data_IF_120843431485
#
_entry.id   IF_120843431485
#
_cell.length_a   1.000
_cell.length_b   1.000
_cell.length_c   1.000
_cell.angle_alpha   90.00
_cell.angle_beta   90.00
_cell.angle_gamma   90.00
#
_symmetry.space_group_name_H-M   'P 1'
#
loop_
_entity.id
_entity.type
_entity.pdbx_description
1 polymer ?
#
# COMPACT_ATOMS: atom_id res chain seq x y z
N UNK A 1 -35.33 5.98 19.65
CA UNK A 1 -35.76 6.68 18.36
C UNK A 1 -34.51 7.36 17.63
N UNK A 2 -33.78 8.28 18.85
CA UNK A 2 -32.44 8.47 18.34
C UNK A 2 -31.48 7.41 16.99
N UNK A 3 -31.42 6.14 18.20
CA UNK A 3 -30.88 5.26 16.95
C UNK A 3 -31.73 5.05 15.58
N UNK A 4 -32.83 4.61 15.76
CA UNK A 4 -34.04 4.75 14.54
C UNK A 4 -33.51 5.68 13.72
N UNK A 5 -32.88 7.46 14.14
CA UNK A 5 -32.76 8.22 13.19
C UNK A 5 -31.56 8.41 12.61
N UNK A 6 -30.57 7.64 13.39
CA UNK A 6 -28.81 7.94 12.87
C UNK A 6 -28.51 9.04 13.67
N UNK A 7 -29.32 9.45 14.65
CA UNK A 7 -28.52 10.63 14.67
C UNK A 7 -27.09 11.02 15.39
N UNK A 8 -26.33 12.00 15.00
CA UNK A 8 -25.01 12.01 15.80
C UNK A 8 -24.82 11.84 16.74
N UNK A 9 -25.65 12.59 17.32
CA UNK A 9 -25.77 12.37 19.09
C UNK A 9 -27.39 11.69 19.68
N UNK A 10 -27.38 11.29 20.89
CA UNK A 10 -28.69 11.04 21.55
C UNK A 10 -28.61 11.89 22.54
N UNK A 11 -28.13 12.82 23.09
CA UNK A 11 -28.02 13.70 24.19
C UNK A 11 -28.11 15.10 23.80
N UNK A 12 -27.79 15.34 22.80
CA UNK A 12 -27.98 16.69 22.48
C UNK A 12 -29.04 17.61 23.28
N UNK A 13 -28.94 18.30 23.80
CA UNK A 13 -30.14 19.44 24.67
C UNK A 13 -30.63 20.25 23.53
N UNK A 14 -31.53 20.02 23.01
CA UNK A 14 -31.80 20.57 21.38
C UNK A 14 -32.78 21.56 22.21
N UNK A 15 -32.38 23.45 22.13
CA UNK A 15 -33.07 23.91 22.17
C UNK A 15 -34.25 24.22 21.59
N UNK A 16 -35.91 24.29 21.87
CA UNK A 16 -36.86 24.60 21.26
C UNK A 16 -37.06 26.09 21.08
N UNK A 17 -37.21 26.88 19.88
CA UNK A 17 -37.38 28.53 19.75
C UNK A 17 -39.02 28.57 19.96
N UNK A 18 -39.59 28.84 20.81
CA UNK A 18 -40.96 29.07 21.18
C UNK A 18 -41.92 30.01 20.48
N UNK A 19 -41.68 31.14 19.81
CA UNK A 19 -42.02 32.13 19.67
C UNK A 19 -41.88 32.38 18.01
N UNK A 20 -40.99 32.91 17.41
CA UNK A 20 -41.01 32.73 16.03
C UNK A 20 -40.50 32.01 14.77
N UNK A 21 -41.11 32.24 13.39
CA UNK A 21 -41.08 31.02 12.67
C UNK A 21 -39.60 31.09 12.44
N UNK A 22 -38.31 30.21 12.13
CA UNK A 22 -37.30 30.22 11.65
C UNK A 22 -37.64 30.43 10.06
N UNK A 23 -37.65 31.15 9.59
CA UNK A 23 -37.73 31.29 7.30
C UNK A 23 -36.79 30.51 6.79
N UNK A 24 -37.26 30.33 5.35
CA UNK A 24 -36.38 29.25 4.21
C UNK A 24 -35.23 30.43 4.43
N UNK A 25 -34.03 29.66 4.45
CA UNK A 25 -33.03 30.65 4.35
C UNK A 25 -32.13 30.89 5.56
N UNK A 26 -32.68 30.13 6.89
CA UNK A 26 -31.90 31.10 8.05
C UNK A 26 -31.59 29.83 8.66
N UNK A 27 -31.52 28.48 7.90
CA UNK A 27 -30.85 26.76 8.50
C UNK A 27 -29.25 27.58 8.49
N UNK A 28 -28.38 27.00 9.60
CA UNK A 28 -27.40 27.27 9.57
C UNK A 28 -27.09 28.48 10.29
N UNK A 29 -27.72 29.39 10.28
CA UNK A 29 -27.53 30.94 10.58
C UNK A 29 -27.48 30.39 12.17
N UNK A 30 -26.39 31.48 12.61
CA UNK A 30 -26.18 31.39 14.41
C UNK A 30 -27.16 32.58 15.08
N UNK A 31 -27.30 31.55 15.49
CA UNK A 31 -28.66 32.64 17.01
C UNK A 31 -28.29 32.82 17.95
N UNK A 32 -28.48 34.48 18.46
CA UNK A 32 -27.99 34.85 19.18
C UNK A 32 -29.03 35.16 20.62
N UNK A 33 -28.29 35.55 21.81
CA UNK A 33 -29.13 35.82 23.06
C UNK A 33 -28.91 37.48 22.80
N UNK A 34 -29.91 37.81 23.61
CA UNK A 34 -30.06 39.09 24.26
C UNK A 34 -28.38 40.14 24.64
N UNK A 35 -27.53 39.22 25.18
CA UNK A 35 -26.22 39.52 25.37
C UNK A 35 -25.39 39.47 23.89
N UNK A 36 -26.04 40.04 22.99
CA UNK A 36 -25.04 39.13 21.58
C UNK A 36 -24.23 38.26 21.37
N UNK A 37 -24.44 36.94 22.21
CA UNK A 37 -23.79 35.82 22.32
C UNK A 37 -24.17 34.50 21.43
N UNK A 38 -23.88 33.86 20.52
CA UNK A 38 -23.98 32.83 19.88
C UNK A 38 -24.53 31.93 20.79
N UNK A 39 -25.61 31.61 21.07
CA UNK A 39 -25.99 30.28 21.71
C UNK A 39 -26.07 28.56 20.88
N UNK A 40 -26.19 29.16 19.47
CA UNK A 40 -26.20 27.72 18.71
C UNK A 40 -26.81 28.12 17.32
N UNK A 41 -26.76 26.89 16.22
CA UNK A 41 -27.11 27.28 15.06
C UNK A 41 -28.74 26.87 14.80
N UNK A 42 -29.03 28.06 13.85
CA UNK A 42 -30.52 27.56 13.81
C UNK A 42 -30.81 26.49 12.80
N UNK A 43 -31.58 25.45 12.92
CA UNK A 43 -32.39 24.37 12.07
C UNK A 43 -33.70 24.62 11.90
N UNK A 44 -34.23 24.77 10.81
CA UNK A 44 -35.37 24.95 10.58
C UNK A 44 -36.37 23.76 9.83
N UNK A 45 -37.18 23.73 10.03
CA UNK A 45 -38.45 22.52 9.72
C UNK A 45 -38.58 22.05 8.26
N UNK A 46 -38.31 20.60 8.78
CA UNK A 46 -38.77 19.92 7.64
C UNK A 46 -39.44 20.14 6.53
N UNK A 47 -39.69 19.57 5.13
CA UNK A 47 -40.11 19.84 4.32
C UNK A 47 -41.03 20.54 3.66
N UNK A 48 -41.15 21.66 3.69
CA UNK A 48 -42.26 22.70 3.38
C UNK A 48 -42.93 23.79 4.48
N UNK A 49 -42.07 24.12 5.30
CA UNK A 49 -41.86 24.90 5.93
C UNK A 49 -43.63 24.95 7.28
N UNK A 50 -44.01 24.13 6.99
CA UNK A 50 -45.56 23.61 7.94
C UNK A 50 -45.60 23.14 8.91
N UNK A 51 -44.62 22.73 9.69
CA UNK A 51 -44.28 22.28 11.03
C UNK A 51 -44.52 23.40 11.98
N UNK A 52 -43.55 24.36 11.89
CA UNK A 52 -43.07 25.63 12.81
C UNK A 52 -42.16 25.00 14.08
N UNK A 53 -41.74 23.94 13.84
CA UNK A 53 -40.58 23.32 14.99
C UNK A 53 -39.87 23.66 14.41
N UNK A 54 -38.57 25.08 15.38
CA UNK A 54 -38.00 25.71 15.49
C UNK A 54 -36.93 25.19 16.60
N UNK A 55 -35.99 24.38 16.05
CA UNK A 55 -34.43 23.66 16.92
C UNK A 55 -33.08 24.66 16.98
N UNK A 56 -32.64 24.79 17.38
CA UNK A 56 -31.18 25.20 17.72
C UNK A 56 -30.27 24.19 18.73
N UNK A 57 -29.34 24.15 17.46
CA UNK A 57 -28.09 22.94 18.41
C UNK A 57 -27.39 23.92 18.90
N UNK A 58 -27.18 23.75 20.16
CA UNK A 58 -26.33 24.40 20.87
C UNK A 58 -24.64 24.45 20.68
N UNK A 59 -24.34 25.47 20.38
CA UNK A 59 -22.85 25.54 20.07
C UNK A 59 -22.04 25.03 20.58
N UNK A 60 -22.24 24.85 21.95
CA UNK A 60 -20.88 24.15 22.80
C UNK A 60 -21.10 22.42 22.36
N UNK A 61 -22.44 22.21 21.48
CA UNK A 61 -22.61 20.86 20.68
C UNK A 61 -22.02 21.09 19.59
N UNK A 62 -21.23 21.57 18.65
CA UNK A 62 -20.84 22.22 17.64
C UNK A 62 -19.24 21.52 17.63
N UNK A 63 -18.77 20.13 17.48
CA UNK A 63 -17.29 20.14 17.16
C UNK A 63 -16.95 20.83 15.78
N UNK A 64 -15.93 21.43 15.74
CA UNK A 64 -15.25 21.60 14.29
C UNK A 64 -14.00 20.29 14.29
N UNK A 65 -13.95 19.52 13.03
CA UNK A 65 -13.14 18.54 12.98
C UNK A 65 -11.78 19.53 12.21
N UNK A 66 -10.55 18.73 12.04
CA UNK A 66 -9.63 19.50 11.74
C UNK A 66 -10.19 19.24 10.10
N UNK A 67 -9.36 20.53 9.08
CA UNK A 67 -9.56 20.19 7.70
C UNK A 67 -8.11 18.61 7.18
N UNK A 68 -7.75 18.44 8.10
CA UNK A 68 -6.79 17.80 7.68
C UNK A 68 -7.50 16.32 7.71
N UNK A 69 -7.81 15.70 8.49
CA UNK A 69 -9.14 14.52 8.62
C UNK A 69 -10.21 14.64 7.28
N UNK A 70 -10.21 15.86 6.59
CA UNK A 70 -11.27 15.89 5.21
C UNK A 70 -10.53 16.33 4.21
N UNK A 71 -9.09 16.22 3.64
CA UNK A 71 -8.23 17.21 2.53
C UNK A 71 -8.76 15.83 1.51
N UNK A 72 -9.00 14.74 1.35
CA UNK A 72 -9.14 13.90 0.51
C UNK A 72 -10.86 14.58 0.60
N UNK A 73 -11.77 14.30 0.96
CA UNK A 73 -13.07 14.73 0.71
C UNK A 73 -13.09 16.13 0.42
N UNK A 74 -12.64 17.09 0.56
CA UNK A 74 -13.03 18.31 0.14
C UNK A 74 -11.90 18.34 -0.89
N UNK A 75 -10.78 18.01 -1.54
CA UNK A 75 -10.57 17.87 -2.93
C UNK A 75 -11.29 16.95 -4.08
N UNK A 76 -12.17 16.39 -3.13
CA UNK A 76 -13.06 15.31 -3.77
C UNK A 76 -14.41 16.35 -4.88
N UNK A 77 -14.79 17.11 -3.68
CA UNK A 77 -15.97 18.00 -3.93
C UNK A 77 -15.85 19.44 -4.75
N UNK A 78 -14.34 19.53 -4.32
CA UNK A 78 -13.77 20.54 -5.50
C UNK A 78 -14.13 20.43 -6.84
N UNK A 79 -13.70 19.09 -7.30
CA UNK A 79 -13.89 18.67 -8.41
C UNK A 79 -14.78 18.34 -9.56
N UNK A 80 -16.22 18.07 -8.40
CA UNK A 80 -17.54 18.05 -8.85
C UNK A 80 -18.57 19.23 -9.24
N UNK A 81 -19.36 18.87 -10.19
CA UNK A 81 -20.19 19.95 -10.69
C UNK A 81 -20.73 20.49 -10.03
N UNK A 82 -20.91 21.58 -9.58
CA UNK A 82 -21.73 22.52 -8.43
C UNK A 82 -23.48 21.94 -8.80
N UNK A 83 -23.51 21.81 -9.82
CA UNK A 83 -25.33 21.36 -10.14
C UNK A 83 -25.21 20.64 -9.90
N UNK A 84 -24.45 19.16 -10.00
CA UNK A 84 -24.74 18.28 -9.13
C UNK A 84 -24.76 17.81 -8.17
N UNK A 85 -23.96 18.68 -7.19
CA UNK A 85 -23.63 18.53 -5.80
C UNK A 85 -25.07 19.10 -5.00
N UNK A 86 -25.81 20.15 -5.43
CA UNK A 86 -26.84 20.72 -5.47
C UNK A 86 -28.56 20.39 -5.65
N UNK A 87 -27.88 19.50 -7.28
CA UNK A 87 -29.51 19.04 -7.35
C UNK A 87 -29.52 17.78 -6.73
N UNK A 88 -28.73 17.10 -6.23
CA UNK A 88 -29.09 15.68 -4.89
C UNK A 88 -29.68 16.16 -3.93
N UNK A 89 -30.02 17.33 -3.66
CA UNK A 89 -30.65 18.20 -2.32
C UNK A 89 -32.10 17.25 -1.98
N UNK A 90 -32.61 16.98 -3.37
CA UNK A 90 -34.31 16.66 -2.63
C UNK A 90 -33.92 14.92 -2.46
N UNK A 91 -32.92 14.11 -2.43
CA UNK A 91 -32.91 12.75 -1.99
C UNK A 91 -31.86 12.38 -0.98
N UNK A 92 -30.54 13.39 -0.72
CA UNK A 92 -29.58 13.29 0.31
C UNK A 92 -30.69 13.10 1.74
N UNK A 93 -31.48 12.31 2.38
CA UNK A 93 -31.79 11.74 3.39
C UNK A 93 -30.70 11.84 4.38
N UNK A 94 -31.02 12.81 5.42
CA UNK A 94 -30.23 13.14 7.03
C UNK A 94 -29.22 11.95 7.32
N UNK A 95 -28.93 10.84 6.39
CA UNK A 95 -28.15 9.84 7.03
C UNK A 95 -26.93 9.35 6.31
N UNK A 96 -26.30 10.47 5.78
CA UNK A 96 -25.00 10.39 5.40
C UNK A 96 -23.83 11.09 5.08
N UNK A 97 -23.62 11.54 6.69
CA UNK A 97 -22.06 12.03 6.83
C UNK A 97 -21.89 10.56 7.60
N UNK A 98 -20.29 10.44 6.98
CA UNK A 98 -20.43 8.66 6.56
C UNK A 98 -19.59 8.90 8.51
N UNK A 99 -19.74 9.07 9.17
CA UNK A 99 -19.48 7.98 10.36
C UNK A 99 -19.22 6.34 10.08
N UNK A 100 -18.35 5.94 9.45
CA UNK A 100 -18.46 4.53 9.33
C UNK A 100 -19.25 3.87 7.80
N UNK A 101 -19.04 4.62 6.69
CA UNK A 101 -19.48 4.04 5.43
C UNK A 101 -18.00 3.24 5.19
N UNK A 102 -17.79 1.55 5.21
CA UNK A 102 -16.67 1.18 4.91
C UNK A 102 -16.68 0.29 3.90
N UNK A 103 -15.26 1.12 3.11
CA UNK A 103 -15.63 0.83 1.23
C UNK A 103 -15.24 -1.02 1.72
N UNK A 104 -15.64 -1.87 0.85
CA UNK A 104 -15.23 -3.08 0.47
C UNK A 104 -14.38 -3.12 -1.32
N UNK A 105 -13.22 -3.68 -1.09
CA UNK A 105 -12.27 -4.12 -2.41
C UNK A 105 -12.18 -4.87 -2.47
N UNK A 106 -12.65 -5.60 -4.29
CA UNK A 106 -12.44 -7.29 -4.20
C UNK A 106 -11.92 -6.97 -5.55
N UNK A 107 -11.34 -8.14 -5.83
CA UNK A 107 -10.53 -8.48 -6.98
C UNK A 107 -9.92 -10.03 -7.27
N UNK A 108 -9.03 -10.10 -8.40
CA UNK A 108 -7.89 -11.12 -8.48
C UNK A 108 -6.94 -10.99 -8.21
N UNK A 109 -6.05 -11.66 -7.46
CA UNK A 109 -4.59 -11.91 -7.89
C UNK A 109 -4.25 -12.66 -8.80
N UNK A 110 -3.13 -11.96 -9.83
CA UNK A 110 -2.83 -11.90 -10.76
C UNK A 110 -1.62 -12.36 -11.06
N UNK A 111 -1.11 -13.56 -11.92
CA UNK A 111 0.28 -13.49 -12.37
C UNK A 111 1.06 -12.67 -12.89
N UNK A 112 2.10 -12.06 -12.80
CA UNK A 112 3.00 -10.81 -13.61
C UNK A 112 2.60 -9.94 -13.37
N UNK A 113 3.30 -8.36 -14.14
CA UNK A 113 3.10 -7.07 -15.02
C UNK A 113 3.05 -6.34 -14.23
N UNK A 114 3.89 -5.16 -13.91
CA UNK A 114 3.56 -3.69 -13.02
C UNK A 114 3.42 -2.89 -14.17
N UNK A 115 3.37 -3.37 -15.17
CA UNK A 115 2.99 -2.42 -16.32
C UNK A 115 2.13 -2.42 -17.60
N UNK A 116 1.34 -4.08 -17.66
CA UNK A 116 0.79 -3.87 -18.78
C UNK A 116 -0.17 -4.91 -19.26
N UNK A 117 0.24 -6.17 -18.98
CA UNK A 117 -0.94 -7.15 -18.59
C UNK A 117 -0.99 -8.59 -17.58
N UNK A 118 -1.62 -8.75 -17.06
CA UNK A 118 -1.81 -10.03 -16.37
C UNK A 118 -1.82 -11.37 -17.01
N UNK A 119 -0.84 -11.87 -16.52
CA UNK A 119 -0.50 -13.20 -17.42
C UNK A 119 -1.27 -14.75 -16.81
N UNK A 120 -2.33 -14.31 -16.14
CA UNK A 120 -2.79 -15.41 -15.53
C UNK A 120 -3.30 -15.37 -14.02
N UNK A 121 -4.12 -15.92 -13.21
CA UNK A 121 -4.20 -15.68 -11.96
C UNK A 121 -3.48 -16.52 -11.00
N UNK A 122 -2.89 -16.24 -9.59
CA UNK A 122 -1.93 -16.54 -9.13
C UNK A 122 -1.79 -17.61 -8.37
N UNK A 123 -3.63 -18.48 -8.45
CA UNK A 123 -3.91 -19.64 -8.39
C UNK A 123 -2.83 -20.81 -9.03
N UNK A 124 -2.78 -20.46 -10.24
CA UNK A 124 -2.14 -21.03 -10.85
C UNK A 124 -0.59 -21.54 -10.56
N UNK A 125 -0.17 -21.07 -9.74
CA UNK A 125 1.56 -20.79 -9.21
C UNK A 125 1.67 -21.51 -7.97
N UNK A 126 0.41 -21.25 -7.08
CA UNK A 126 0.75 -21.67 -6.05
C UNK A 126 -0.70 -21.74 -5.56
N UNK A 127 -0.80 -22.89 -4.36
CA UNK A 127 -1.75 -23.43 -3.30
C UNK A 127 -2.03 -22.63 -2.65
N UNK A 128 -0.90 -21.74 -2.10
CA UNK A 128 -0.93 -21.32 -0.72
C UNK A 128 -2.07 -19.89 -0.45
N UNK A 129 -1.94 -19.73 1.18
CA UNK A 129 -3.02 -18.49 1.39
C UNK A 129 -1.99 -17.40 0.93
N UNK A 130 -2.79 -16.29 0.85
CA UNK A 130 -2.76 -14.83 1.32
C UNK A 130 -2.12 -14.38 2.20
N UNK A 131 -1.54 -13.44 2.41
CA UNK A 131 -1.78 -11.83 3.77
C UNK A 131 -1.56 -10.63 2.64
N UNK A 132 -2.74 -10.42 2.79
CA UNK A 132 -2.92 -8.78 2.24
C UNK A 132 -2.64 -7.60 3.43
N UNK A 133 -1.83 -6.40 2.74
CA UNK A 133 -1.67 -5.58 4.18
C UNK A 133 -2.27 -4.28 3.33
N UNK A 134 -2.77 -3.25 4.06
CA UNK A 134 -3.08 -1.62 3.77
C UNK A 134 -2.38 -0.83 4.07
N UNK A 135 -1.99 -0.17 4.04
CA UNK A 135 -0.94 1.02 4.37
C UNK A 135 -1.21 2.44 3.85
N UNK A 136 -1.70 3.44 4.63
CA UNK A 136 -1.70 4.32 4.44
C UNK A 136 -0.68 5.61 4.13
N UNK A 137 -0.92 5.87 3.09
CA UNK A 137 0.65 6.36 2.10
C UNK A 137 0.99 7.77 2.73
N UNK A 138 0.03 8.06 3.39
CA UNK A 138 -0.02 9.49 4.12
C UNK A 138 1.46 9.36 5.63
N UNK A 139 0.45 8.67 6.35
CA UNK A 139 0.90 8.38 7.78
C UNK A 139 1.88 7.01 7.97
N UNK A 140 1.83 5.84 6.29
CA UNK A 140 2.91 5.22 6.55
C UNK A 140 2.82 3.78 7.75
N UNK A 141 1.50 4.13 8.17
CA UNK A 141 1.27 3.31 9.30
C UNK A 141 0.13 2.23 8.24
N UNK A 142 0.28 0.65 9.15
CA UNK A 142 -0.95 -0.47 8.37
C UNK A 142 -2.30 -0.10 8.99
N UNK A 143 -2.96 -0.43 7.96
CA UNK A 143 -4.29 -0.31 8.47
C UNK A 143 -5.31 -1.01 8.69
N UNK A 144 -5.54 -1.69 9.68
CA UNK A 144 -6.59 -2.78 10.11
C UNK A 144 -7.29 -3.44 9.16
N UNK A 145 -7.25 -4.15 8.61
CA UNK A 145 -8.43 -4.56 7.69
C UNK A 145 -8.56 -6.09 8.04
N UNK A 146 -9.72 -6.44 7.68
CA UNK A 146 -10.19 -7.85 7.10
C UNK A 146 -9.96 -8.35 5.69
N UNK A 147 -9.63 -9.38 5.39
CA UNK A 147 -9.67 -10.38 4.29
C UNK A 147 -10.08 -11.08 3.99
N UNK A 148 -10.08 -11.41 2.64
CA UNK A 148 -10.35 -12.87 1.95
C UNK A 148 -9.78 -12.99 0.87
N UNK A 149 -9.36 -14.56 0.69
CA UNK A 149 -8.85 -14.97 -0.68
C UNK A 149 -8.88 -16.50 -0.88
N UNK A 150 -9.13 -16.53 -2.06
CA UNK A 150 -9.51 -18.03 -2.51
C UNK A 150 -8.24 -18.64 -3.73
N UNK A 151 -7.35 -19.21 -2.80
CA UNK A 151 -6.59 -19.88 -3.46
C UNK A 151 -6.66 -20.75 -4.99
N UNK A 152 -8.15 -20.77 -5.20
CA UNK A 152 -8.63 -22.21 -6.83
C UNK A 152 -8.82 -20.77 -7.62
N UNK A 153 -9.32 -19.42 -7.35
CA UNK A 153 -9.79 -18.54 -8.18
C UNK A 153 -9.01 -17.31 -8.40
N UNK A 154 -8.51 -17.08 -7.14
CA UNK A 154 -7.36 -15.98 -6.96
C UNK A 154 -7.94 -14.53 -6.58
N UNK A 155 -9.15 -15.08 -6.43
CA UNK A 155 -10.16 -14.08 -5.91
C UNK A 155 -9.78 -13.22 -4.32
N UNK A 156 -10.51 -12.09 -4.08
CA UNK A 156 -9.96 -11.61 -2.85
C UNK A 156 -10.91 -10.79 -2.62
N UNK A 157 -11.31 -10.00 -1.19
CA UNK A 157 -11.76 -9.25 -0.77
C UNK A 157 -11.24 -8.38 0.50
N UNK A 158 -10.92 -6.81 0.53
CA UNK A 158 -11.14 -6.28 1.76
C UNK A 158 -12.10 -5.73 2.31
N UNK A 159 -12.34 -5.83 3.48
CA UNK A 159 -13.52 -5.22 4.23
C UNK A 159 -12.83 -4.14 5.05
N UNK A 160 -13.95 -3.07 5.60
CA UNK A 160 -13.74 -2.00 6.72
C UNK A 160 -12.47 -1.31 6.05
N UNK A 161 -12.66 -0.46 5.21
CA UNK A 161 -11.90 0.18 4.25
C UNK A 161 -12.22 1.90 4.10
N UNK A 162 -11.47 2.39 4.96
CA UNK A 162 -11.84 3.82 5.55
C UNK A 162 -11.26 4.63 3.98
N UNK A 163 -12.30 5.92 4.19
CA UNK A 163 -11.64 6.81 3.11
C UNK A 163 -10.73 7.13 3.10
N UNK A 164 -9.55 7.59 2.05
CA UNK A 164 -8.31 7.96 1.96
C UNK A 164 -7.34 7.67 0.89
N UNK A 165 -6.11 7.18 1.05
CA UNK A 165 -5.45 6.90 -0.08
C UNK A 165 -4.70 6.09 0.35
N UNK A 166 -4.42 4.81 -0.15
CA UNK A 166 -3.99 3.35 0.46
C UNK A 166 -2.88 2.98 -0.66
N UNK A 167 -1.56 2.00 0.15
CA UNK A 167 -0.74 1.18 -1.01
C UNK A 167 -1.36 -0.21 -0.20
N UNK A 168 -1.64 -1.46 -1.14
CA UNK A 168 -2.15 -2.68 -1.18
C UNK A 168 -0.51 -3.47 -0.99
N UNK A 169 -0.09 -3.59 -0.23
CA UNK A 169 0.75 -4.75 -0.27
C UNK A 169 0.31 -6.81 0.09
N UNK A 170 0.63 -7.21 -0.92
CA UNK A 170 0.34 -9.22 -1.20
C UNK A 170 1.24 -10.12 -0.99
N UNK A 171 1.37 -10.92 -0.78
CA UNK A 171 2.37 -12.34 -0.23
C UNK A 171 1.29 -13.65 -0.69
N UNK A 172 2.11 -14.33 -1.50
CA UNK A 172 1.45 -15.96 -1.55
C UNK A 172 2.47 -16.55 -1.00
N UNK A 173 2.56 -17.45 -0.25
CA UNK A 173 3.92 -18.37 0.38
C UNK A 173 3.86 -18.98 -0.25
N UNK A 174 5.35 -19.61 -0.29
CA UNK A 174 5.82 -20.86 -0.19
C UNK A 174 6.75 -21.06 0.57
N UNK A 175 6.78 -22.29 1.38
CA UNK A 175 7.68 -22.72 2.11
C UNK A 175 8.36 -22.17 3.13
N UNK A 176 8.24 -22.55 4.23
CA UNK A 176 9.81 -22.53 5.57
C UNK A 176 11.11 -21.96 4.89
N UNK A 177 11.85 -21.37 5.50
CA UNK A 177 11.90 -20.89 7.11
C UNK A 177 11.48 -19.33 7.29
N UNK A 178 11.39 -18.58 6.05
CA UNK A 178 10.98 -17.00 6.29
C UNK A 178 10.41 -16.53 7.40
N UNK A 179 9.43 -17.67 8.05
CA UNK A 179 8.10 -16.62 8.43
C UNK A 179 8.16 -16.79 9.94
N UNK A 180 9.00 -17.74 10.48
CA UNK A 180 8.80 -17.91 12.01
C UNK A 180 9.97 -16.75 12.61
N UNK A 181 11.20 -16.34 12.01
CA UNK A 181 12.48 -15.78 12.80
C UNK A 181 12.77 -14.05 12.68
N UNK A 182 12.09 -13.77 11.88
CA UNK A 182 12.27 -12.26 11.21
C UNK A 182 11.67 -11.22 11.76
N UNK A 183 10.60 -11.43 12.59
CA UNK A 183 9.81 -10.68 13.24
C UNK A 183 8.86 -9.43 11.94
N UNK A 184 9.31 -9.42 11.07
CA UNK A 184 8.53 -8.83 9.72
C UNK A 184 9.38 -8.22 8.34
N UNK A 185 8.74 -8.43 7.47
CA UNK A 185 9.62 -7.77 6.32
C UNK A 185 9.82 -8.66 5.37
N UNK A 186 9.34 -9.51 4.20
CA UNK A 186 9.23 -10.18 3.09
C UNK A 186 10.80 -11.14 2.96
N UNK A 187 10.22 -12.41 2.65
CA UNK A 187 10.13 -12.79 1.13
C UNK A 187 9.13 -14.51 1.41
N UNK A 188 8.24 -14.33 0.43
CA UNK A 188 7.01 -15.15 -0.13
C UNK A 188 7.24 -15.56 -1.34
N UNK A 189 6.85 -16.65 -2.03
CA UNK A 189 7.07 -16.89 -3.08
C UNK A 189 6.74 -16.34 -4.41
N UNK A 190 5.18 -15.82 -3.99
CA UNK A 190 5.24 -14.42 -5.14
C UNK A 190 4.53 -13.08 -3.62
N UNK A 191 5.14 -12.18 -4.70
CA UNK A 191 4.89 -10.67 -3.54
C UNK A 191 4.46 -9.85 -4.95
N UNK A 192 3.44 -8.74 -4.55
CA UNK A 192 3.50 -7.45 -5.21
C UNK A 192 2.99 -6.32 -4.26
N UNK A 193 4.00 -5.03 -4.11
CA UNK A 193 3.31 -3.98 -3.97
C UNK A 193 2.20 -3.23 -4.99
N UNK A 194 1.65 -3.07 -4.99
CA UNK A 194 0.33 -2.28 -6.05
C UNK A 194 0.53 -1.15 -5.80
N UNK A 195 -0.17 -0.94 -7.05
CA UNK A 195 -0.33 0.76 -6.90
C UNK A 195 -1.74 1.59 -6.07
N UNK A 196 -1.15 2.72 -5.74
CA UNK A 196 -2.05 3.33 -4.59
C UNK A 196 -3.40 3.36 -5.46
N UNK A 197 -4.06 3.29 -4.42
CA UNK A 197 -5.57 3.11 -4.72
C UNK A 197 -6.26 4.10 -3.62
N UNK A 198 -7.15 5.20 -4.10
CA UNK A 198 -8.05 6.33 -3.40
C UNK A 198 -9.30 5.84 -3.17
N UNK A 199 -10.08 5.90 -2.29
CA UNK A 199 -11.39 5.68 -1.23
C UNK A 199 -11.94 7.07 -1.04
N UNK A 200 -12.74 6.94 -2.33
CA UNK A 200 -13.65 8.59 -2.31
C UNK A 200 -14.98 8.22 -1.35
N UNK A 201 -15.61 9.60 -0.13
CA UNK A 201 -17.00 9.36 0.33
C UNK A 201 -17.84 8.53 -0.77
N UNK A 202 -18.87 7.76 0.18
CA UNK A 202 -19.70 7.06 -1.17
C UNK A 202 -19.10 5.80 -1.92
N UNK A 203 -17.80 5.31 -2.35
CA UNK A 203 -17.49 3.98 -2.33
C UNK A 203 -17.45 2.86 -1.62
N UNK A 204 -19.09 2.24 -1.99
CA UNK A 204 -19.09 1.41 -1.59
C UNK A 204 -18.38 -0.16 -2.15
N UNK A 205 -18.16 -0.37 -2.91
CA UNK A 205 -17.19 -1.38 -3.31
C UNK A 205 -16.76 -0.76 -4.12
N UNK A 206 -14.76 -1.28 -4.24
CA UNK A 206 -13.75 -0.79 -5.62
C UNK A 206 -13.86 -2.21 -5.99
N UNK A 207 -13.55 -2.31 -7.53
CA UNK A 207 -12.62 -3.22 -8.58
C UNK A 207 -11.30 -3.35 -8.31
N UNK A 208 -10.80 -3.98 -7.99
CA UNK A 208 -9.08 -3.86 -8.21
C UNK A 208 -8.26 -5.38 -8.30
N UNK A 209 -7.65 -5.16 -9.93
CA UNK A 209 -7.14 -6.67 -9.76
C UNK A 209 -5.62 -6.49 -8.62
N UNK A 210 -4.95 -6.90 -7.47
CA UNK A 210 -3.71 -7.10 -7.12
C UNK A 210 -2.88 -8.17 -8.06
N UNK A 211 -1.22 -7.49 -8.57
CA UNK A 211 -0.91 -8.40 -8.94
C UNK A 211 0.62 -8.72 -8.59
N UNK A 212 0.96 -10.06 -8.39
CA UNK A 212 2.34 -10.73 -8.09
C UNK A 212 3.79 -10.94 -9.04
N UNK A 213 4.74 -11.32 -8.33
CA UNK A 213 6.05 -11.77 -9.56
C UNK A 213 6.78 -12.40 -8.38
N UNK A 214 7.15 -13.20 -9.00
CA UNK A 214 7.90 -14.74 -8.44
C UNK A 214 9.31 -14.23 -7.94
N UNK A 215 9.25 -13.97 -6.91
CA UNK A 215 10.82 -13.99 -6.03
C UNK A 215 11.93 -15.11 -6.70
N UNK A 216 12.89 -14.54 -7.58
CA UNK A 216 14.59 -15.22 -7.98
C UNK A 216 15.11 -15.97 -6.70
N UNK A 217 15.16 -17.06 -6.97
CA UNK A 217 16.10 -18.01 -6.53
C UNK A 217 17.58 -18.33 -6.79
N UNK A 218 18.20 -17.42 -6.41
CA UNK A 218 19.33 -17.07 -6.92
C UNK A 218 20.37 -18.42 -6.69
N UNK A 219 20.82 -19.44 -6.93
CA UNK A 219 21.61 -20.79 -6.72
C UNK A 219 22.71 -20.96 -6.74
N UNK A 220 23.65 -19.78 -7.43
CA UNK A 220 24.84 -19.25 -7.79
C UNK A 220 25.48 -17.91 -7.66
N UNK A 221 26.57 -17.27 -7.08
CA UNK A 221 27.73 -18.01 -5.80
C UNK A 221 26.91 -18.12 -4.71
N UNK A 222 25.58 -17.84 -3.99
CA UNK A 222 25.12 -17.93 -2.83
C UNK A 222 23.43 -18.99 -3.31
N UNK A 223 22.61 -19.88 -2.64
CA UNK A 223 21.54 -20.11 -2.41
C UNK A 223 20.91 -18.49 -1.34
N UNK A 224 20.07 -17.87 -2.17
CA UNK A 224 19.51 -16.92 -1.27
C UNK A 224 18.06 -17.35 -1.12
N UNK A 225 17.78 -18.44 -1.20
CA UNK A 225 16.69 -19.47 0.13
C UNK A 225 17.73 -19.91 1.53
N UNK A 226 18.73 -19.53 1.87
CA UNK A 226 19.55 -19.57 3.25
C UNK A 226 19.69 -18.38 3.81
N UNK A 227 19.06 -18.30 4.93
CA UNK A 227 19.15 -17.09 6.21
C UNK A 227 21.06 -16.62 6.28
N UNK A 228 21.28 -15.82 6.15
CA UNK A 228 22.19 -14.27 5.99
C UNK A 228 22.46 -13.63 7.30
N UNK A 229 23.11 -14.31 7.58
CA UNK A 229 23.78 -12.46 8.55
C UNK A 229 24.06 -11.65 7.57
N UNK A 230 23.38 -10.12 7.43
CA UNK A 230 23.49 -9.37 8.50
C UNK A 230 22.65 -8.32 8.02
N UNK A 231 22.12 -6.97 9.02
CA UNK A 231 21.43 -5.57 8.26
C UNK A 231 21.54 -5.03 9.83
N UNK A 232 21.42 -5.07 10.76
CA UNK A 232 21.59 -4.37 12.17
C UNK A 232 22.23 -4.44 13.41
N UNK A 233 23.26 -5.39 13.46
CA UNK A 233 23.67 -5.86 14.38
C UNK A 233 25.26 -5.01 14.60
N UNK A 234 25.92 -4.56 15.34
CA UNK A 234 27.24 -3.54 15.38
C UNK A 234 28.18 -3.87 14.38
N UNK A 235 28.61 -3.00 14.35
CA UNK A 235 29.91 -2.58 13.12
C UNK A 235 31.10 -3.89 12.93
N UNK A 236 31.42 -4.16 14.34
CA UNK A 236 32.49 -5.22 14.61
C UNK A 236 32.24 -6.81 13.65
N UNK A 237 31.40 -7.48 13.30
CA UNK A 237 31.26 -8.15 12.64
C UNK A 237 30.24 -8.00 10.82
N UNK A 238 30.61 -6.85 10.49
CA UNK A 238 30.02 -6.15 9.45
C UNK A 238 29.92 -6.36 7.75
N UNK A 239 31.17 -7.49 7.95
CA UNK A 239 32.04 -7.59 6.64
C UNK A 239 32.87 -8.87 6.47
N UNK A 240 32.13 -9.95 7.50
CA UNK A 240 32.64 -11.36 6.50
C UNK A 240 32.39 -11.06 4.51
N UNK A 241 33.68 -10.29 4.46
CA UNK A 241 33.47 -10.51 2.80
C UNK A 241 33.22 -11.24 2.13
N UNK A 242 32.50 -11.33 1.27
CA UNK A 242 32.31 -12.76 0.56
C UNK A 242 33.38 -12.36 -0.52
N UNK A 243 34.02 -13.14 -0.57
CA UNK A 243 35.49 -13.14 -1.62
C UNK A 243 34.74 -13.91 -3.06
N UNK A 244 34.20 -13.34 -3.74
CA UNK A 244 34.02 -14.40 -5.51
C UNK A 244 35.42 -13.78 -6.13
N UNK A 245 35.91 -15.09 -6.99
CA UNK A 245 36.89 -14.87 -7.85
C UNK A 245 36.56 -13.95 -8.97
N UNK A 246 36.79 -13.67 -10.01
CA UNK A 246 36.61 -12.64 -10.95
C UNK A 246 35.57 -13.12 -12.16
N UNK A 247 35.98 -14.80 -12.50
CA UNK A 247 35.34 -15.82 -13.22
C UNK A 247 34.24 -16.33 -12.14
N UNK A 248 33.50 -15.83 -11.37
CA UNK A 248 32.09 -16.22 -10.48
C UNK A 248 30.99 -16.18 -11.46
N UNK A 249 30.31 -17.25 -11.25
CA UNK A 249 28.89 -17.70 -12.15
C UNK A 249 28.16 -16.96 -11.47
N UNK A 250 27.07 -16.29 -11.78
CA UNK A 250 25.57 -15.82 -11.44
C UNK A 250 24.91 -16.74 -11.56
N UNK A 251 23.90 -17.58 -11.40
CA UNK A 251 22.93 -19.04 -11.55
C UNK A 251 21.75 -18.39 -11.12
N UNK A 252 20.36 -18.56 -11.39
CA UNK A 252 19.18 -18.11 -10.90
C UNK A 252 18.46 -20.14 -11.47
N UNK A 253 17.81 -20.35 -10.49
CA UNK A 253 16.54 -21.03 -10.93
C UNK A 253 15.68 -20.03 -12.45
N UNK A 254 15.20 -20.86 -13.37
CA UNK A 254 14.41 -19.73 -14.25
C UNK A 254 12.93 -19.70 -14.15
N UNK A 255 12.93 -18.62 -14.10
CA UNK A 255 11.21 -18.29 -13.77
C UNK A 255 10.51 -18.92 -15.37
N UNK A 256 9.33 -19.55 -15.05
CA UNK A 256 7.79 -19.51 -15.84
C UNK A 256 7.62 -18.15 -16.65
N UNK A 257 7.59 -18.74 -17.76
CA UNK A 257 7.08 -17.82 -18.30
C UNK A 257 7.89 -16.43 -19.16
N UNK A 258 9.43 -16.19 -18.16
CA UNK A 258 10.78 -15.33 -18.75
C UNK A 258 11.08 -16.00 -19.94
N UNK A 259 11.01 -14.38 -21.04
CA UNK A 259 11.82 -14.70 -22.12
C UNK A 259 12.91 -14.16 -22.48
N UNK A 260 13.18 -13.45 -21.07
CA UNK A 260 14.81 -12.36 -21.04
C UNK A 260 14.65 -12.44 -19.56
N UNK A 261 15.59 -12.25 -19.00
CA UNK A 261 16.21 -11.45 -17.65
C UNK A 261 17.11 -10.15 -18.00
N UNK A 262 16.74 -9.39 -17.20
CA UNK A 262 17.75 -8.42 -17.16
C UNK A 262 18.31 -7.99 -15.90
N UNK A 263 19.94 -8.40 -16.07
CA UNK A 263 20.99 -8.14 -14.81
C UNK A 263 21.70 -6.95 -14.65
N UNK A 264 21.71 -6.08 -13.53
CA UNK A 264 21.89 -4.92 -13.48
C UNK A 264 23.01 -5.31 -12.27
N UNK A 265 24.22 -4.83 -12.17
CA UNK A 265 25.69 -4.81 -11.95
C UNK A 265 25.96 -3.47 -11.48
N UNK A 266 25.88 -2.78 -10.26
CA UNK A 266 26.73 -1.47 -9.49
C UNK A 266 27.65 -1.81 -9.15
N UNK A 267 28.62 -0.69 -9.05
CA UNK A 267 29.66 -0.38 -8.22
C UNK A 267 29.53 0.28 -7.32
N UNK A 268 29.75 -0.08 -6.61
CA UNK A 268 29.33 0.84 -5.29
C UNK A 268 30.44 1.25 -3.93
N UNK A 269 30.50 2.69 -3.88
CA UNK A 269 31.67 3.50 -3.23
C UNK A 269 31.04 3.57 -1.40
N UNK A 270 31.30 2.66 -0.18
CA UNK A 270 30.34 3.03 0.97
C UNK A 270 31.39 4.10 1.54
N UNK A 271 32.64 4.71 0.91
CA UNK A 271 32.71 5.84 1.82
C UNK A 271 32.32 7.03 1.12
N UNK A 272 31.71 7.16 0.02
CA UNK A 272 31.33 8.42 -0.77
C UNK A 272 29.65 8.26 -0.78
N UNK A 273 28.85 6.58 -0.41
CA UNK A 273 27.47 6.47 -0.45
C UNK A 273 26.95 6.65 -1.94
N UNK A 274 28.11 6.38 -3.35
CA UNK A 274 27.65 6.75 -4.51
C UNK A 274 27.16 5.29 -4.91
N UNK A 275 26.90 5.31 -6.16
CA UNK A 275 27.01 3.82 -7.42
C UNK A 275 27.21 4.64 -8.74
N UNK A 276 28.28 3.36 -9.30
CA UNK A 276 28.55 3.79 -10.75
C UNK A 276 27.79 2.74 -11.45
N UNK A 277 26.80 2.39 -12.52
CA UNK A 277 26.66 1.69 -12.99
C UNK A 277 27.83 1.26 -14.03
N UNK A 278 27.98 -0.46 -13.87
CA UNK A 278 28.94 -1.14 -14.26
C UNK A 278 28.30 -1.70 -15.04
N UNK A 279 27.23 -2.75 -15.10
CA UNK A 279 26.88 -3.30 -17.00
C UNK A 279 25.01 -3.92 -16.52
N UNK A 280 24.34 -3.43 -17.07
CA UNK A 280 23.44 -3.83 -17.34
C UNK A 280 23.02 -5.02 -18.58
N UNK A 281 22.64 -5.68 -18.43
CA UNK A 281 22.90 -6.94 -19.31
C UNK A 281 21.29 -7.54 -19.86
N UNK A 282 21.05 -8.00 -21.06
CA UNK A 282 19.74 -8.55 -21.26
C UNK A 282 20.06 -10.17 -21.72
N UNK A 283 19.60 -11.18 -21.01
CA UNK A 283 20.13 -12.24 -21.59
C UNK A 283 18.62 -13.62 -21.19
N UNK A 284 18.32 -14.37 -22.29
CA UNK A 284 18.08 -15.13 -22.19
C UNK A 284 18.14 -16.83 -21.26
N UNK A 285 19.72 -16.44 -20.69
CA UNK A 285 19.69 -17.78 -19.94
C UNK A 285 19.71 -17.20 -18.05
N UNK A 286 19.37 -18.13 -17.32
CA UNK A 286 19.39 -18.33 -15.71
C UNK A 286 20.25 -18.25 -15.47
N UNK A 287 21.55 -17.76 -16.23
CA UNK A 287 23.25 -17.72 -15.81
C UNK A 287 24.10 -16.55 -16.37
N UNK A 288 24.74 -15.74 -15.75
CA UNK A 288 25.73 -14.74 -16.41
C UNK A 288 27.07 -15.48 -15.52
N UNK A 289 28.15 -14.55 -16.46
CA UNK A 289 29.79 -14.63 -16.56
C UNK A 289 29.79 -13.45 -16.20
N UNK A 290 30.25 -12.48 -15.19
CA UNK A 290 30.37 -11.02 -15.13
C UNK A 290 31.60 -11.24 -14.80
N UNK A 291 32.48 -11.01 -15.99
CA UNK A 291 33.24 -10.20 -16.11
C UNK A 291 33.97 -9.28 -15.27
N UNK A 292 34.39 -9.14 -14.11
CA UNK A 292 34.45 -7.80 -12.93
C UNK A 292 35.69 -7.89 -12.70
N UNK A 293 36.13 -6.55 -12.42
CA UNK A 293 37.61 -5.64 -12.07
C UNK A 293 37.75 -6.23 -10.38
N UNK A 294 38.86 -6.31 -9.78
CA UNK A 294 39.04 -6.95 -8.71
C UNK A 294 38.73 -5.49 -7.93
N UNK A 295 38.19 -5.91 -6.98
CA UNK A 295 37.40 -3.96 -5.64
C UNK A 295 38.74 -3.93 -4.84
N UNK A 296 39.29 -2.85 -4.69
CA UNK A 296 40.06 -2.18 -3.80
C UNK A 296 39.46 -1.38 -2.44
N UNK A 297 39.68 -1.65 -1.73
CA UNK A 297 39.32 -0.25 -0.64
C UNK A 297 37.58 -0.32 0.35
N UNK A 298 36.56 0.56 -0.28
CA UNK A 298 35.63 0.75 0.12
C UNK A 298 34.72 0.74 -0.97
N UNK A 299 35.39 -0.35 -1.91
CA UNK A 299 34.17 -0.37 -3.02
C UNK A 299 33.38 -1.77 -2.94
N UNK A 300 32.41 -2.02 -3.32
CA UNK A 300 31.58 -3.42 -3.79
C UNK A 300 30.95 -3.60 -4.78
N UNK A 301 30.70 -4.38 -4.75
CA UNK A 301 29.26 -4.45 -6.39
C UNK A 301 28.01 -5.18 -5.91
N UNK A 302 27.35 -4.25 -6.61
CA UNK A 302 26.06 -4.37 -6.68
C UNK A 302 25.06 -5.53 -7.65
N UNK A 303 24.29 -6.94 -7.49
CA UNK A 303 24.17 -7.37 -8.17
C UNK A 303 22.27 -7.92 -7.57
N UNK A 304 21.63 -7.50 -9.08
CA UNK A 304 20.49 -7.80 -9.05
C UNK A 304 19.73 -7.93 -10.38
N UNK A 305 18.75 -8.78 -10.53
CA UNK A 305 18.34 -9.76 -11.48
C UNK A 305 16.62 -9.31 -11.75
N UNK A 306 16.26 -9.48 -12.81
CA UNK A 306 14.80 -8.98 -13.20
C UNK A 306 14.24 -9.80 -13.91
N UNK A 307 13.18 -10.67 -13.91
CA UNK A 307 12.19 -11.66 -15.11
C UNK A 307 11.32 -11.10 -16.09
N UNK A 308 11.34 -11.41 -16.79
CA UNK A 308 10.67 -10.02 -18.03
C UNK A 308 9.95 -11.80 -18.94
N UNK A 309 8.73 -11.10 -19.16
CA UNK A 309 7.98 -11.98 -20.43
C UNK A 309 8.49 -11.67 -21.91
N UNK A 310 7.84 -11.98 -23.04
CA UNK A 310 7.72 -11.89 -24.39
C UNK A 310 7.11 -9.87 -24.21
N UNK A 311 6.28 -9.72 -23.48
CA UNK A 311 5.68 -8.40 -23.27
C UNK A 311 6.35 -7.44 -23.20
N UNK A 312 7.89 -7.96 -22.48
CA UNK A 312 8.46 -6.77 -21.00
C UNK A 312 7.66 -6.56 -20.02
N UNK A 313 6.39 -7.40 -19.59
CA UNK A 313 6.24 -7.18 -18.46
C UNK A 313 6.96 -7.96 -17.16
N UNK A 314 7.16 -7.33 -16.25
CA UNK A 314 8.45 -7.85 -14.87
C UNK A 314 7.28 -9.15 -14.43
N UNK A 315 7.96 -10.19 -14.11
CA UNK A 315 7.39 -11.45 -13.90
C UNK A 315 7.89 -11.85 -12.73
N UNK A 316 9.27 -11.40 -12.31
CA UNK A 316 9.60 -12.06 -11.16
C UNK A 316 11.27 -10.82 -11.16
N UNK A 317 11.58 -10.82 -9.89
CA UNK A 317 12.39 -10.07 -9.38
C UNK A 317 13.55 -10.68 -7.71
N UNK A 318 14.63 -10.49 -8.18
CA UNK A 318 15.47 -10.50 -7.12
C UNK A 318 15.45 -10.10 -5.85
N UNK A 319 15.24 -10.99 -4.54
CA UNK A 319 15.07 -10.74 -3.08
C UNK A 319 16.19 -11.56 -2.32
N UNK A 320 16.87 -10.84 -1.60
CA UNK A 320 17.79 -11.52 -0.57
C UNK A 320 17.13 -11.57 0.67
N UNK A 321 17.15 -12.15 1.74
CA UNK A 321 16.76 -11.99 2.98
C UNK A 321 18.04 -12.06 4.09
N UNK A 322 18.11 -11.08 4.93
CA UNK A 322 18.98 -10.75 5.73
C UNK A 322 18.53 -10.90 7.43
N UNK A 323 19.49 -11.02 8.14
CA UNK A 323 18.80 -11.67 9.80
C UNK A 323 18.11 -10.46 10.24
N UNK A 324 18.40 -9.02 9.69
CA UNK A 324 17.54 -7.98 9.94
C UNK A 324 16.86 -6.82 8.66
N UNK A 325 16.17 -8.03 8.02
CA UNK A 325 15.78 -7.05 6.49
C UNK A 325 15.73 -8.08 5.74
N UNK A 326 15.36 -7.18 4.55
CA UNK A 326 15.47 -7.89 3.08
C UNK A 326 15.89 -6.66 2.26
N UNK A 327 16.77 -6.95 1.33
CA UNK A 327 16.89 -6.21 0.00
C UNK A 327 16.88 -6.85 -1.45
N UNK A 328 16.77 -5.83 -2.72
CA UNK A 328 16.57 -5.95 -3.76
C UNK A 328 17.98 -6.39 -4.35
N UNK A 329 19.03 -6.29 -3.50
CA UNK A 329 20.54 -6.37 -4.15
C UNK A 329 21.46 -6.96 -3.37
N UNK A 330 21.98 -7.89 -4.14
CA UNK A 330 23.27 -9.08 -3.69
C UNK A 330 24.59 -8.43 -3.27
N UNK A 331 25.26 -7.51 -2.63
CA UNK A 331 26.42 -7.19 -2.61
C UNK A 331 27.29 -7.87 -2.32
N UNK A 332 28.31 -8.14 -3.24
CA UNK A 332 29.87 -8.82 -2.79
C UNK A 332 31.06 -7.99 -3.51
N UNK A 333 32.53 -8.51 -2.87
CA UNK A 333 33.27 -7.99 -3.62
C UNK A 333 33.93 -9.29 -4.09
N UNK A 334 34.76 -8.84 -5.63
CA UNK A 334 36.18 -9.19 -6.59
C UNK A 334 36.90 -9.25 -5.79
N UNK A 335 37.99 -10.17 -5.68
CA UNK A 335 39.61 -10.29 -5.22
C UNK A 335 40.22 -10.98 -5.88
N UNK A 336 41.47 -10.59 -6.14
CA UNK A 336 42.42 -11.31 -6.81
C UNK A 336 42.90 -12.50 -6.17
N UNK A 337 42.78 -13.65 -6.58
CA UNK A 337 42.44 -14.95 -5.66
C UNK A 337 43.40 -15.14 -4.76
N UNK A 338 42.65 -15.33 -3.25
CA UNK A 338 43.89 -16.00 -2.01
C UNK A 338 43.66 -16.88 -2.10
N UNK A 339 45.65 -17.67 -2.09
CA UNK A 339 46.11 -18.83 -1.92
C UNK A 339 44.88 -20.09 -1.58
N UNK A 340 45.61 -21.04 -2.16
CA UNK A 340 45.69 -22.62 -1.96
C UNK A 340 45.71 -22.72 -0.29
N UNK A 341 44.69 -23.63 0.48
CA UNK A 341 44.97 -24.30 1.32
C UNK A 341 45.22 -25.48 1.55
#
# INVERSE_FOLDING_TARGET
MCEQRKSPRCDIDILLVAKEPLLPGDSGAPVFNQQNQVVGIADGGVKGGFALLNWIIPYTDVHLLPVSQFTVFLDFLRQQDLTKLFAQASTLGEDRFPHGHETVITGKVLYGGYYSVPLGVAADYTPADAVIQLWDTETRKEVPVDFTYDHHTGQYSITNVPVGKFSISIRLEAGYPFYKVSGGDFISYLSGLNDNIIVAPYDDQIYRDLKVVKSIHLTRPVNNQEERTFTSDPPEILYKENYYPSASVFKWDPVPGADRYEVTILLHDEATNKNTDIKTISTSQSKLYPALDVNHGHTCYWFSVKALNGNGDMIGYFANYYKNGFGGWFKFKVLEKPYQL
#
